data_IF_353663692024
#
_entry.id   IF_353663692024
#
_cell.length_a   1.000
_cell.length_b   1.000
_cell.length_c   1.000
_cell.angle_alpha   90.00
_cell.angle_beta   90.00
_cell.angle_gamma   90.00
#
_symmetry.space_group_name_H-M   'P 1'
#
loop_
_entity.id
_entity.type
_entity.pdbx_description
1 polymer ?
#
# COMPACT_ATOMS: atom_id res chain seq x y z
N UNK A 1 -88.91 -43.81 -38.23
CA UNK A 1 -88.63 -42.10 -38.13
C UNK A 1 -87.12 -42.01 -37.26
N UNK A 2 -85.99 -41.56 -37.43
CA UNK A 2 -85.42 -40.47 -37.72
C UNK A 2 -84.88 -39.93 -36.42
N UNK A 3 -83.57 -39.79 -35.96
CA UNK A 3 -82.56 -39.69 -36.37
C UNK A 3 -81.41 -39.71 -35.68
N UNK A 4 -80.28 -40.04 -35.99
CA UNK A 4 -78.88 -40.57 -35.42
C UNK A 4 -78.49 -38.65 -35.30
N UNK A 5 -77.39 -38.57 -34.64
CA UNK A 5 -76.26 -37.73 -34.66
C UNK A 5 -74.96 -38.23 -33.50
N UNK A 6 -74.08 -38.12 -33.93
CA UNK A 6 -72.98 -38.46 -33.35
C UNK A 6 -72.39 -37.47 -33.42
N UNK A 7 -71.34 -37.06 -32.34
CA UNK A 7 -70.63 -35.77 -32.22
C UNK A 7 -69.03 -36.68 -31.94
N UNK A 8 -67.97 -35.43 -32.33
CA UNK A 8 -67.14 -36.20 -32.99
C UNK A 8 -65.43 -35.83 -31.78
N UNK A 9 -64.42 -36.83 -31.69
CA UNK A 9 -63.55 -36.57 -31.05
C UNK A 9 -62.78 -35.49 -30.73
N UNK A 10 -62.40 -35.62 -28.96
CA UNK A 10 -61.15 -34.54 -28.98
C UNK A 10 -60.15 -35.74 -28.53
N UNK A 11 -58.80 -35.80 -29.09
CA UNK A 11 -57.79 -36.35 -29.17
C UNK A 11 -56.85 -35.81 -27.80
N UNK A 12 -56.39 -36.38 -27.39
CA UNK A 12 -54.42 -36.13 -26.25
C UNK A 12 -54.69 -35.85 -25.41
N UNK A 13 -53.95 -36.74 -24.29
CA UNK A 13 -53.81 -36.28 -23.52
C UNK A 13 -52.35 -37.30 -22.59
N UNK A 14 -51.71 -37.36 -23.59
CA UNK A 14 -50.39 -37.94 -23.08
C UNK A 14 -49.14 -36.94 -23.35
N UNK A 15 -48.35 -36.44 -22.45
CA UNK A 15 -46.85 -35.78 -22.68
C UNK A 15 -47.00 -34.76 -21.12
N UNK A 16 -46.60 -35.66 -19.86
CA UNK A 16 -46.00 -35.05 -18.45
C UNK A 16 -45.16 -36.14 -18.56
N UNK A 17 -43.72 -35.39 -17.67
CA UNK A 17 -42.68 -35.71 -17.14
C UNK A 17 -41.24 -36.25 -18.30
N UNK A 18 -41.10 -35.08 -18.69
CA UNK A 18 -39.50 -35.09 -18.54
C UNK A 18 -39.00 -34.27 -17.96
N UNK A 19 -39.59 -32.68 -18.15
CA UNK A 19 -39.17 -31.52 -17.59
C UNK A 19 -38.68 -31.50 -16.26
N UNK A 20 -38.75 -32.39 -15.70
CA UNK A 20 -38.10 -32.44 -13.59
C UNK A 20 -37.13 -33.02 -13.57
N UNK A 21 -35.87 -33.79 -14.34
CA UNK A 21 -35.05 -34.07 -14.38
C UNK A 21 -33.71 -33.06 -14.55
N UNK A 22 -33.50 -32.28 -15.63
CA UNK A 22 -32.96 -31.16 -15.87
C UNK A 22 -32.64 -29.60 -14.82
N UNK A 23 -33.73 -29.60 -13.84
CA UNK A 23 -33.62 -28.65 -12.91
C UNK A 23 -32.84 -29.39 -11.87
N UNK A 24 -33.15 -30.38 -10.82
CA UNK A 24 -32.57 -31.06 -10.61
C UNK A 24 -31.11 -31.06 -10.62
N UNK A 25 -30.59 -31.76 -12.28
CA UNK A 25 -29.05 -31.48 -11.91
C UNK A 25 -28.38 -30.67 -12.45
N UNK A 26 -29.42 -29.00 -12.28
CA UNK A 26 -28.50 -27.47 -12.76
C UNK A 26 -28.00 -27.21 -11.19
N UNK A 27 -28.81 -27.97 -10.62
CA UNK A 27 -28.49 -27.10 -9.05
C UNK A 27 -27.56 -28.20 -8.02
N UNK A 28 -27.34 -29.86 -8.41
CA UNK A 28 -26.19 -30.51 -8.11
C UNK A 28 -24.76 -29.86 -8.77
N UNK A 29 -24.69 -29.89 -10.23
CA UNK A 29 -23.82 -28.97 -10.70
C UNK A 29 -23.40 -27.87 -10.03
N UNK A 30 -24.10 -26.87 -9.32
CA UNK A 30 -23.71 -25.48 -9.27
C UNK A 30 -23.75 -25.44 -7.93
N UNK A 31 -24.00 -27.05 -7.09
CA UNK A 31 -23.16 -26.73 -5.69
C UNK A 31 -21.57 -27.03 -5.69
N UNK A 32 -21.89 -28.31 -6.68
CA UNK A 32 -20.22 -28.82 -7.09
C UNK A 32 -19.30 -28.10 -7.52
N UNK A 33 -19.66 -26.89 -8.49
CA UNK A 33 -19.00 -26.18 -8.89
C UNK A 33 -18.46 -25.24 -7.60
N UNK A 34 -19.38 -24.29 -6.71
CA UNK A 34 -19.66 -23.53 -5.79
C UNK A 34 -18.36 -24.39 -4.64
N UNK A 35 -18.39 -25.47 -4.85
CA UNK A 35 -17.38 -26.68 -3.66
C UNK A 35 -16.21 -26.67 -4.43
N UNK A 36 -16.28 -26.60 -5.45
CA UNK A 36 -14.83 -27.02 -5.96
C UNK A 36 -14.05 -25.78 -6.04
N UNK A 37 -15.02 -24.59 -6.22
CA UNK A 37 -14.12 -23.11 -6.16
C UNK A 37 -13.92 -22.91 -4.44
N UNK A 38 -14.33 -23.40 -3.65
CA UNK A 38 -13.93 -23.43 -2.30
C UNK A 38 -12.71 -24.11 -2.27
N UNK A 39 -11.95 -25.00 -3.21
CA UNK A 39 -10.51 -25.68 -3.02
C UNK A 39 -9.32 -24.71 -4.02
N UNK A 40 -9.64 -24.16 -4.62
CA UNK A 40 -9.53 -23.12 -5.30
C UNK A 40 -8.06 -22.66 -5.07
N UNK A 41 -6.81 -22.29 -5.75
CA UNK A 41 -5.86 -22.02 -4.77
C UNK A 41 -5.59 -20.67 -3.94
N UNK A 42 -6.44 -19.81 -4.38
CA UNK A 42 -6.40 -18.24 -3.96
C UNK A 42 -7.28 -18.72 -2.50
N UNK A 43 -8.31 -19.84 -2.08
CA UNK A 43 -9.27 -19.90 -1.17
C UNK A 43 -8.17 -20.60 -0.16
N UNK A 44 -7.60 -21.78 -0.52
CA UNK A 44 -6.93 -23.07 0.48
C UNK A 44 -5.83 -21.56 0.75
N UNK A 45 -5.08 -21.82 -0.11
CA UNK A 45 -4.10 -20.44 0.52
C UNK A 45 -4.24 -19.54 1.85
N UNK A 46 -5.06 -19.00 2.27
CA UNK A 46 -5.78 -18.65 2.90
C UNK A 46 -5.98 -18.81 4.72
N UNK A 47 -5.87 -20.81 4.28
CA UNK A 47 -5.97 -21.15 5.44
C UNK A 47 -4.78 -21.85 5.75
N UNK A 48 -3.75 -21.44 5.03
CA UNK A 48 -2.54 -22.19 5.29
C UNK A 48 -1.24 -21.28 6.09
N UNK A 49 -1.12 -21.15 7.76
CA UNK A 49 -0.57 -19.94 8.37
C UNK A 49 0.78 -21.22 8.89
N UNK A 50 1.51 -20.12 9.04
CA UNK A 50 2.99 -20.35 9.33
C UNK A 50 4.09 -21.21 8.64
N UNK A 51 3.46 -21.50 7.02
CA UNK A 51 4.08 -22.48 6.22
C UNK A 51 5.45 -21.81 5.68
N UNK A 52 5.09 -19.99 5.09
CA UNK A 52 6.14 -19.66 4.17
C UNK A 52 6.85 -18.38 5.14
N UNK A 53 8.29 -18.96 5.59
CA UNK A 53 9.12 -17.80 6.28
C UNK A 53 9.73 -17.06 5.08
N UNK A 54 9.82 -15.76 4.59
CA UNK A 54 10.33 -14.41 4.51
C UNK A 54 11.48 -13.69 5.00
N UNK A 55 13.05 -14.04 5.50
CA UNK A 55 13.97 -13.58 6.15
C UNK A 55 13.84 -12.56 5.26
N UNK A 56 13.91 -11.38 6.25
CA UNK A 56 14.75 -9.87 6.50
C UNK A 56 15.63 -9.70 7.27
N UNK A 57 16.83 -10.05 6.46
CA UNK A 57 18.23 -9.80 7.62
C UNK A 57 18.35 -8.46 7.95
N UNK A 58 19.19 -8.49 9.08
CA UNK A 58 19.58 -7.11 9.46
C UNK A 58 21.08 -6.89 9.79
N UNK A 59 21.07 -5.94 9.69
CA UNK A 59 22.66 -5.27 9.00
C UNK A 59 23.96 -5.96 9.65
N UNK A 60 23.67 -7.41 10.71
CA UNK A 60 25.07 -8.06 11.08
C UNK A 60 24.98 -8.69 10.50
N UNK A 61 23.85 -9.63 9.66
CA UNK A 61 24.48 -10.49 8.38
C UNK A 61 24.05 -11.96 9.85
N UNK A 62 23.45 -11.87 10.87
CA UNK A 62 23.60 -13.29 11.60
C UNK A 62 21.88 -13.45 11.95
N UNK A 63 21.22 -12.20 12.62
CA UNK A 63 19.73 -12.27 12.84
C UNK A 63 18.93 -11.81 11.43
N UNK A 64 17.75 -11.72 11.98
CA UNK A 64 16.80 -11.56 10.62
C UNK A 64 15.25 -12.12 11.64
N UNK A 65 14.67 -10.99 11.01
CA UNK A 65 12.79 -10.66 11.30
C UNK A 65 12.21 -11.56 10.06
N UNK A 66 11.08 -12.08 10.52
CA UNK A 66 9.96 -12.65 9.33
C UNK A 66 8.68 -12.49 9.72
N UNK A 67 7.56 -12.12 9.21
CA UNK A 67 6.12 -11.88 9.14
C UNK A 67 5.39 -13.27 8.92
N UNK A 68 5.19 -13.54 10.18
CA UNK A 68 4.34 -15.30 10.11
C UNK A 68 2.63 -14.82 9.70
N UNK A 69 1.76 -15.36 9.26
CA UNK A 69 0.55 -15.06 9.46
C UNK A 69 0.06 -16.15 9.95
N UNK A 70 -1.14 -16.01 11.37
CA UNK A 70 -1.78 -16.40 12.14
C UNK A 70 -2.96 -16.54 12.21
N UNK A 71 -3.82 -17.54 12.66
CA UNK A 71 -5.01 -17.31 12.59
C UNK A 71 -5.29 -16.19 13.58
N UNK A 72 -4.85 -15.91 14.40
CA UNK A 72 -4.83 -14.60 14.97
C UNK A 72 -4.50 -13.29 14.24
N UNK A 73 -4.03 -13.08 13.42
CA UNK A 73 -3.77 -12.05 12.68
C UNK A 73 -1.96 -12.50 12.59
N UNK A 74 -1.19 -10.95 12.24
CA UNK A 74 0.37 -11.30 11.54
C UNK A 74 0.96 -10.60 12.45
N UNK A 75 1.99 -11.90 12.90
CA UNK A 75 3.35 -11.41 14.00
C UNK A 75 4.67 -11.40 12.98
N UNK A 76 5.17 -10.55 13.93
CA UNK A 76 6.50 -10.20 13.44
C UNK A 76 7.60 -10.83 14.19
N UNK A 77 8.86 -11.65 13.98
CA UNK A 77 9.11 -12.73 14.74
C UNK A 77 10.43 -12.21 14.50
N UNK A 78 11.56 -12.15 15.32
CA UNK A 78 12.81 -11.47 15.72
C UNK A 78 13.69 -13.14 15.67
N UNK A 79 14.58 -13.71 15.27
CA UNK A 79 15.34 -15.22 15.07
C UNK A 79 16.83 -13.95 15.67
N UNK A 80 17.50 -14.88 16.45
CA UNK A 80 19.14 -15.31 16.87
C UNK A 80 19.29 -16.13 16.54
N UNK A 81 20.01 -16.98 15.67
CA UNK A 81 20.54 -18.20 15.62
C UNK A 81 22.17 -18.48 16.53
N UNK A 82 22.37 -17.34 16.81
CA UNK A 82 23.72 -17.74 17.85
C UNK A 82 23.76 -18.04 19.24
N UNK A 83 22.28 -17.62 19.55
CA UNK A 83 21.57 -17.38 20.95
C UNK A 83 20.26 -18.33 20.84
N UNK A 84 20.25 -19.42 19.71
CA UNK A 84 19.08 -19.84 19.19
C UNK A 84 17.62 -19.18 20.23
N UNK A 85 17.33 -18.23 20.19
CA UNK A 85 16.11 -17.32 20.43
C UNK A 85 15.39 -16.75 19.47
N UNK A 86 13.69 -16.96 19.68
CA UNK A 86 12.84 -16.51 18.83
C UNK A 86 11.88 -15.93 19.91
N UNK A 87 11.92 -14.34 19.45
CA UNK A 87 10.79 -13.70 19.91
C UNK A 87 9.88 -12.70 19.32
N UNK A 88 8.75 -12.22 19.44
CA UNK A 88 8.33 -11.27 18.73
C UNK A 88 9.39 -9.87 18.51
N UNK A 89 8.70 -9.03 17.72
CA UNK A 89 9.53 -7.83 17.52
C UNK A 89 9.56 -6.96 17.94
N UNK A 90 7.60 -6.96 18.58
CA UNK A 90 6.94 -6.42 19.36
C UNK A 90 5.05 -6.85 19.37
N UNK A 91 4.60 -6.58 20.10
CA UNK A 91 3.58 -6.30 21.00
C UNK A 91 2.60 -5.74 20.00
N UNK A 92 1.27 -6.55 18.84
CA UNK A 92 0.44 -5.78 17.60
C UNK A 92 -0.59 -4.94 18.58
N UNK A 93 -1.03 -5.44 19.63
CA UNK A 93 -1.61 -4.31 20.35
C UNK A 93 -1.50 -2.85 20.18
N UNK A 94 -0.21 -3.65 21.56
CA UNK A 94 0.25 -1.63 21.84
C UNK A 94 1.24 -1.36 20.40
N UNK A 95 1.47 -1.87 19.52
CA UNK A 95 2.00 -1.01 18.26
C UNK A 95 1.28 -0.21 17.78
N UNK A 96 -0.29 -0.81 17.46
CA UNK A 96 -1.42 -0.75 16.45
C UNK A 96 -2.29 0.93 17.90
N UNK A 97 -1.99 0.67 19.04
CA UNK A 97 -2.63 1.60 19.71
C UNK A 97 -1.90 3.11 19.44
N UNK A 98 -0.58 2.72 19.86
CA UNK A 98 0.72 4.09 19.73
C UNK A 98 0.82 4.42 17.98
N UNK A 99 0.18 3.86 17.00
CA UNK A 99 0.00 4.25 15.74
C UNK A 99 -1.38 4.96 15.56
N UNK A 100 -2.27 4.54 16.31
CA UNK A 100 -3.29 5.11 16.67
C UNK A 100 -3.44 6.93 16.72
N UNK A 101 -3.13 6.57 18.14
CA UNK A 101 -2.45 7.82 18.72
C UNK A 101 -1.81 8.92 18.11
N UNK A 102 -1.23 8.81 17.54
CA UNK A 102 -0.30 9.20 16.49
C UNK A 102 -0.72 10.30 15.35
N UNK A 103 -1.88 9.07 14.45
CA UNK A 103 -2.40 9.65 13.41
C UNK A 103 -4.10 10.02 13.83
N UNK A 104 -4.42 10.02 14.85
CA UNK A 104 -5.71 10.22 15.26
C UNK A 104 -6.62 9.04 14.00
N UNK A 105 -5.74 7.90 13.77
CA UNK A 105 -6.99 6.83 13.28
C UNK A 105 -6.93 5.24 13.54
N UNK A 106 -8.00 4.85 13.91
CA UNK A 106 -7.74 3.59 14.44
C UNK A 106 -7.10 2.64 13.61
N UNK A 107 -6.04 2.17 14.02
CA UNK A 107 -5.60 0.33 13.45
C UNK A 107 -6.19 -0.80 13.77
N UNK A 108 -6.38 -1.69 13.12
CA UNK A 108 -6.36 -2.91 13.96
C UNK A 108 -5.55 -3.94 13.95
N UNK A 109 -5.38 -4.15 15.81
CA UNK A 109 -4.12 -5.08 15.46
C UNK A 109 -3.72 -6.33 15.34
N UNK A 110 -4.74 -6.88 14.27
CA UNK A 110 -5.23 -8.53 14.00
C UNK A 110 -4.42 -8.02 12.53
N UNK A 111 -4.82 -6.47 12.01
CA UNK A 111 -4.71 -6.23 10.70
C UNK A 111 -3.79 -5.29 10.51
N UNK A 112 -2.99 -4.90 11.14
CA UNK A 112 -1.73 -4.12 10.61
C UNK A 112 -1.72 -3.39 9.19
N UNK A 113 -1.47 -2.45 8.62
CA UNK A 113 -1.96 -1.79 7.21
C UNK A 113 -0.24 -1.89 6.62
N UNK A 114 0.49 -2.87 7.03
CA UNK A 114 2.10 -2.72 6.68
C UNK A 114 2.59 -4.62 6.64
N UNK A 115 3.63 -4.69 5.77
CA UNK A 115 3.96 -6.00 5.98
C UNK A 115 5.57 -6.02 6.13
N UNK A 116 6.53 -5.06 5.72
CA UNK A 116 8.18 -4.86 6.47
C UNK A 116 8.25 -3.51 7.41
N UNK A 117 9.11 -3.25 7.86
CA UNK A 117 9.64 -1.89 8.37
C UNK A 117 11.16 -2.37 8.58
N UNK A 118 11.63 -1.22 8.98
CA UNK A 118 13.13 -0.93 9.35
C UNK A 118 13.81 -0.45 11.03
N UNK A 119 14.34 -1.04 11.02
CA UNK A 119 15.12 -0.75 12.70
C UNK A 119 15.77 0.34 12.55
N UNK A 120 15.43 1.31 13.72
CA UNK A 120 16.38 2.46 13.59
C UNK A 120 16.99 2.57 15.25
N UNK A 121 17.98 3.22 15.55
CA UNK A 121 18.39 3.67 16.59
C UNK A 121 18.95 2.24 17.72
N UNK A 122 19.82 1.37 16.49
CA UNK A 122 19.87 0.23 17.22
C UNK A 122 18.73 -0.82 17.75
N UNK A 123 17.55 -0.92 17.17
CA UNK A 123 16.11 -1.86 17.20
C UNK A 123 15.70 -1.40 18.20
N UNK A 124 15.87 0.13 19.20
CA UNK A 124 15.00 1.09 20.00
C UNK A 124 13.27 1.72 19.23
N UNK A 125 14.04 1.70 18.01
CA UNK A 125 12.47 2.20 17.14
C UNK A 125 12.75 1.80 15.73
N UNK A 126 11.63 1.20 15.39
CA UNK A 126 11.11 1.00 13.73
C UNK A 126 10.49 1.90 13.13
N UNK A 127 10.67 2.37 12.09
CA UNK A 127 10.28 3.03 10.93
C UNK A 127 9.40 1.61 9.77
N UNK A 128 7.80 2.37 9.70
CA UNK A 128 6.64 1.78 9.09
C UNK A 128 5.76 2.67 8.59
N UNK A 129 5.81 2.72 7.01
CA UNK A 129 5.25 3.06 6.13
C UNK A 129 3.97 2.08 6.26
N UNK A 130 2.53 3.07 6.06
CA UNK A 130 1.22 2.56 6.94
C UNK A 130 0.07 4.06 6.37
N UNK A 131 -0.78 3.46 5.58
CA UNK A 131 -1.87 4.16 5.26
C UNK A 131 -1.18 5.15 4.37
N UNK A 132 -0.43 4.99 3.90
CA UNK A 132 0.60 6.24 3.01
C UNK A 132 1.44 7.47 3.97
N UNK A 133 1.46 7.24 5.30
CA UNK A 133 2.49 7.72 6.49
C UNK A 133 3.31 7.15 6.50
N UNK A 134 4.54 7.66 7.37
CA UNK A 134 5.68 6.87 7.81
C UNK A 134 5.40 7.07 9.10
N UNK A 135 5.35 6.15 10.15
CA UNK A 135 5.64 5.96 11.47
C UNK A 135 7.27 5.71 12.06
N UNK A 136 7.52 6.24 12.53
CA UNK A 136 8.42 6.38 13.79
C UNK A 136 7.95 5.91 15.13
N UNK A 137 8.19 4.95 15.29
CA UNK A 137 8.23 3.87 16.83
C UNK A 137 8.75 3.92 17.59
N UNK A 138 8.99 3.61 18.83
CA UNK A 138 10.07 3.96 19.90
C UNK A 138 9.28 2.19 20.76
N UNK A 139 10.14 1.25 20.44
CA UNK A 139 9.58 -0.30 21.01
C UNK A 139 9.36 -0.13 22.52
N UNK A 140 9.87 0.60 23.53
CA UNK A 140 10.07 0.33 24.94
C UNK A 140 9.04 0.99 25.52
N UNK A 141 8.55 2.50 24.94
CA UNK A 141 7.75 2.74 25.69
C UNK A 141 6.20 2.63 24.85
N UNK A 142 6.45 2.44 23.47
CA UNK A 142 5.26 2.25 22.51
C UNK A 142 5.30 3.87 22.21
N UNK A 143 5.79 4.58 21.90
CA UNK A 143 5.31 5.71 21.73
C UNK A 143 5.68 5.88 19.63
N UNK A 144 4.68 6.68 19.29
CA UNK A 144 4.86 6.25 17.17
C UNK A 144 4.17 8.27 17.40
N UNK A 145 5.21 8.56 16.80
CA UNK A 145 5.06 10.02 15.84
C UNK A 145 5.13 9.74 14.17
N UNK A 146 3.99 10.55 13.98
CA UNK A 146 3.82 10.60 12.15
C UNK A 146 4.93 11.37 11.75
N UNK A 147 6.03 10.44 11.02
CA UNK A 147 7.27 11.28 9.90
C UNK A 147 6.16 11.79 9.09
N UNK A 148 6.46 13.13 8.86
CA UNK A 148 6.33 13.88 7.24
C UNK A 148 6.29 12.56 6.09
N UNK A 149 4.96 12.29 5.80
CA UNK A 149 5.64 11.32 4.45
C UNK A 149 5.13 12.23 3.71
N UNK A 150 5.74 13.48 2.61
CA UNK A 150 5.94 13.38 1.33
C UNK A 150 7.01 12.15 0.92
N UNK A 151 6.45 11.17 0.70
CA UNK A 151 7.54 10.58 -0.47
C UNK A 151 8.38 10.65 -1.20
N UNK A 152 9.56 10.68 -1.08
CA UNK A 152 10.85 11.50 -1.96
C UNK A 152 11.02 10.38 -2.65
N UNK A 153 10.08 9.97 -3.75
CA UNK A 153 10.96 9.23 -5.05
C UNK A 153 11.27 10.85 -5.62
N UNK A 154 10.73 11.51 -5.23
CA UNK A 154 11.08 12.77 -6.36
C UNK A 154 12.59 13.04 -6.16
N UNK A 155 13.55 13.55 -7.01
CA UNK A 155 14.88 13.62 -6.99
C UNK A 155 15.24 14.85 -6.26
N UNK A 156 16.03 14.95 -4.76
CA UNK A 156 16.31 16.13 -4.19
C UNK A 156 17.15 16.56 -4.09
N UNK A 157 17.64 17.72 -4.03
CA UNK A 157 18.87 18.54 -3.79
C UNK A 157 19.51 19.03 -2.19
N UNK A 158 20.28 17.96 -1.88
CA UNK A 158 20.76 17.80 -0.97
C UNK A 158 21.63 19.65 -0.54
N UNK A 159 21.68 19.97 0.48
CA UNK A 159 22.43 21.52 0.96
C UNK A 159 24.18 21.09 1.19
N UNK A 160 24.78 22.11 1.04
CA UNK A 160 26.25 22.30 1.51
C UNK A 160 26.77 21.00 2.02
N UNK A 161 26.43 21.35 3.53
CA UNK A 161 26.54 21.05 5.18
C UNK A 161 25.70 19.96 5.23
N UNK A 162 25.20 19.01 4.07
CA UNK A 162 24.29 17.47 4.00
C UNK A 162 23.07 17.44 5.43
N UNK A 163 22.70 19.16 6.14
CA UNK A 163 21.54 18.96 6.92
C UNK A 163 20.42 18.43 6.54
N UNK A 164 19.75 19.14 5.22
CA UNK A 164 18.80 19.59 4.68
C UNK A 164 19.27 19.31 3.52
N UNK A 165 17.86 18.92 2.79
CA UNK A 165 17.03 18.73 1.26
C UNK A 165 16.05 19.29 0.69
N UNK A 166 16.24 20.03 -0.10
CA UNK A 166 15.17 20.36 -0.52
C UNK A 166 14.33 19.98 -2.00
N UNK A 167 13.25 19.88 -2.16
CA UNK A 167 13.15 19.75 -3.25
C UNK A 167 11.21 20.01 -3.78
N UNK A 168 10.41 19.28 -4.88
CA UNK A 168 9.30 20.09 -5.45
C UNK A 168 8.14 18.93 -4.98
N UNK A 169 7.18 19.40 -4.71
CA UNK A 169 5.87 17.99 -4.38
C UNK A 169 5.09 19.21 -4.86
N UNK A 170 4.00 18.26 -5.82
CA UNK A 170 2.05 19.50 -6.13
C UNK A 170 2.73 20.76 -6.27
N UNK A 171 4.06 20.75 -7.40
CA UNK A 171 4.81 22.33 -8.17
C UNK A 171 5.18 23.19 -7.23
N UNK A 172 5.08 22.94 -5.57
CA UNK A 172 5.94 24.02 -4.50
C UNK A 172 7.08 23.60 -4.16
N UNK A 173 7.86 24.16 -3.37
CA UNK A 173 8.99 23.87 -2.80
C UNK A 173 8.89 22.92 -1.31
N UNK A 174 9.59 22.30 -1.18
CA UNK A 174 9.18 21.91 0.36
C UNK A 174 10.72 21.47 0.94
N UNK A 175 11.15 21.88 1.93
CA UNK A 175 12.51 21.72 2.71
C UNK A 175 12.21 20.40 3.93
N UNK A 176 13.34 19.56 4.04
CA UNK A 176 12.77 18.03 5.67
C UNK A 176 14.58 18.13 5.94
N UNK A 177 14.90 17.73 7.15
CA UNK A 177 15.94 17.21 7.39
C UNK A 177 16.44 16.27 6.20
N UNK A 178 18.03 16.15 6.10
CA UNK A 178 18.24 14.88 5.09
C UNK A 178 18.71 13.94 5.87
N UNK A 179 17.87 12.57 5.21
CA UNK A 179 17.71 11.37 5.70
C UNK A 179 15.97 11.03 6.70
N UNK A 180 15.34 12.41 6.11
CA UNK A 180 13.94 11.85 6.41
C UNK A 180 13.78 12.50 7.65
N UNK A 181 12.32 13.02 7.80
CA UNK A 181 12.02 13.85 8.87
C UNK A 181 10.54 14.58 8.26
N UNK A 182 10.24 15.99 9.23
CA UNK A 182 9.26 16.60 9.18
C UNK A 182 9.59 17.41 7.75
N UNK A 183 8.54 17.75 7.00
CA UNK A 183 9.12 19.04 5.89
C UNK A 183 8.16 20.25 6.19
N UNK A 184 8.84 21.58 5.70
CA UNK A 184 8.37 22.32 5.83
C UNK A 184 8.08 23.01 4.42
N UNK A 185 6.77 23.48 3.94
CA UNK A 185 6.13 23.88 2.77
C UNK A 185 6.86 25.62 2.94
N UNK A 186 7.86 25.97 2.20
CA UNK A 186 8.66 27.06 1.45
C UNK A 186 7.28 27.65 0.59
N UNK A 187 6.43 27.42 -0.66
CA UNK A 187 5.51 27.99 -1.38
C UNK A 187 4.55 27.39 -1.50
N UNK A 188 3.12 28.05 -1.29
CA UNK A 188 1.49 27.77 -1.50
C UNK A 188 1.37 27.68 -2.74
N UNK A 189 1.65 28.25 -4.05
CA UNK A 189 1.15 29.04 -4.96
C UNK A 189 1.13 28.61 -6.01
N UNK A 190 1.98 27.08 -6.46
CA UNK A 190 2.22 26.69 -7.33
C UNK A 190 1.19 25.65 -7.76
N UNK A 191 1.12 26.21 -9.08
CA UNK A 191 -0.04 25.27 -9.94
C UNK A 191 0.85 24.44 -10.81
N UNK A 192 0.18 23.66 -12.06
CA UNK A 192 0.09 22.82 -12.96
C UNK A 192 0.70 24.17 -13.73
N UNK A 193 1.41 23.93 -14.87
CA UNK A 193 2.19 25.02 -16.14
C UNK A 193 2.54 26.58 -15.02
N UNK A 194 2.86 26.12 -13.92
CA UNK A 194 3.14 27.79 -12.59
C UNK A 194 3.85 27.13 -11.44
N UNK A 195 4.92 26.04 -12.04
CA UNK A 195 5.41 25.58 -10.89
C UNK A 195 6.85 26.02 -10.59
N UNK A 196 7.54 25.47 -9.44
CA UNK A 196 8.73 25.57 -8.80
C UNK A 196 9.60 25.10 -8.95
N UNK A 197 10.66 25.05 -9.43
CA UNK A 197 11.97 23.73 -9.90
C UNK A 197 11.93 23.26 -11.07
N UNK A 198 10.90 22.97 -11.85
CA UNK A 198 10.50 22.45 -13.08
C UNK A 198 9.43 23.10 -14.12
N UNK A 199 10.14 22.64 -15.08
CA UNK A 199 9.24 22.70 -16.43
C UNK A 199 8.78 22.01 -16.93
N UNK A 200 7.58 22.28 -18.30
CA UNK A 200 6.91 21.32 -18.96
C UNK A 200 7.77 20.09 -19.39
N UNK A 201 7.14 18.86 -18.94
CA UNK A 201 7.99 17.79 -19.77
C UNK A 201 8.07 17.82 -21.34
N UNK A 202 9.00 17.85 -21.81
CA UNK A 202 9.35 17.42 -22.75
C UNK A 202 8.87 16.19 -23.34
N UNK A 203 8.34 16.27 -24.74
CA UNK A 203 7.54 14.58 -25.29
C UNK A 203 7.72 13.30 -24.87
N UNK A 204 8.93 13.54 -24.86
CA UNK A 204 9.81 11.82 -24.63
C UNK A 204 9.65 11.71 -22.95
N UNK A 205 9.47 12.33 -22.18
CA UNK A 205 9.52 12.33 -20.37
C UNK A 205 7.74 12.78 -20.10
N UNK A 206 7.06 13.01 -21.10
CA UNK A 206 5.35 12.57 -21.08
C UNK A 206 5.21 10.82 -21.23
N UNK A 207 5.77 10.16 -21.85
CA UNK A 207 5.58 9.32 -22.49
C UNK A 207 6.76 8.20 -21.08
N UNK A 208 7.58 8.49 -20.07
CA UNK A 208 8.17 8.09 -18.94
C UNK A 208 8.18 9.07 -18.02
N UNK A 209 6.96 9.40 -17.53
CA UNK A 209 6.96 10.10 -16.07
C UNK A 209 7.91 9.35 -15.14
N UNK A 210 9.33 9.99 -14.64
CA UNK A 210 10.61 9.91 -14.28
C UNK A 210 10.48 10.60 -13.11
N UNK A 211 10.85 10.44 -11.81
CA UNK A 211 10.91 11.74 -11.57
C UNK A 211 11.58 12.85 -11.85
N UNK A 212 11.88 14.06 -11.52
CA UNK A 212 12.84 15.04 -12.01
C UNK A 212 13.63 16.00 -11.09
N UNK A 213 14.80 15.50 -11.43
CA UNK A 213 15.63 16.62 -10.04
C UNK A 213 15.32 18.21 -10.52
N UNK A 214 14.86 18.59 -9.56
CA UNK A 214 14.54 20.16 -9.55
C UNK A 214 15.53 20.94 -9.46
N UNK A 215 15.50 22.08 -10.27
CA UNK A 215 16.34 23.28 -10.62
C UNK A 215 16.24 24.50 -9.18
N UNK A 216 17.31 23.56 -8.42
CA UNK A 216 17.38 24.33 -7.10
C UNK A 216 19.40 24.23 -6.66
N UNK A 217 19.45 25.71 -6.35
CA UNK A 217 20.88 25.93 -5.81
C UNK A 217 21.15 26.09 -4.59
N UNK A 218 21.67 25.94 -3.69
CA UNK A 218 22.10 26.20 -2.39
C UNK A 218 22.85 27.06 -2.19
N UNK A 219 22.98 28.06 -1.46
CA UNK A 219 24.16 29.12 -1.15
C UNK A 219 25.14 28.19 -0.20
N UNK A 220 26.22 28.39 -0.40
CA UNK A 220 27.57 27.44 0.13
C UNK A 220 27.44 27.45 1.50
N UNK A 221 26.96 28.39 2.37
CA UNK A 221 26.96 28.09 3.96
C UNK A 221 25.27 27.70 4.14
N UNK A 222 25.05 27.06 3.59
CA UNK A 222 23.09 26.05 3.14
C UNK A 222 22.12 26.89 4.16
N UNK A 223 22.64 28.29 3.70
CA UNK A 223 21.38 29.13 4.77
C UNK A 223 19.87 29.60 3.64
N UNK A 224 20.46 29.64 2.52
CA UNK A 224 19.46 29.76 1.64
C UNK A 224 19.28 28.98 0.16
N UNK A 225 18.77 28.84 -0.43
CA UNK A 225 18.67 28.58 -2.02
C UNK A 225 18.15 29.63 -2.87
N UNK A 226 18.26 29.12 -4.23
CA UNK A 226 17.43 29.69 -5.28
C UNK A 226 16.94 28.74 -5.80
N UNK A 227 15.63 29.04 -6.24
CA UNK A 227 14.78 27.72 -7.21
C UNK A 227 14.22 29.06 -8.54
N UNK A 228 14.42 28.25 -10.12
CA UNK A 228 13.13 29.20 -10.63
C UNK A 228 11.79 28.54 -10.77
N UNK A 229 11.55 29.96 -11.27
CA UNK A 229 9.66 29.72 -10.93
C UNK A 229 9.53 29.42 -12.48
N UNK A 230 8.65 28.59 -13.39
CA UNK A 230 8.40 29.13 -14.96
C UNK A 230 6.87 29.17 -14.62
N UNK A 231 6.51 30.30 -15.80
CA UNK A 231 5.14 30.33 -15.86
C UNK A 231 5.06 30.21 -17.43
N UNK A 232 4.32 28.69 -18.07
CA UNK A 232 4.07 28.05 -18.91
C UNK A 232 2.12 28.41 -18.76
N UNK A 233 1.70 28.86 -18.09
CA UNK A 233 0.11 29.06 -18.20
C UNK A 233 -0.44 29.22 -20.30
N UNK A 234 0.76 30.10 -20.14
CA UNK A 234 -0.16 30.81 -21.72
C UNK A 234 0.76 30.31 -22.83
N UNK A 235 1.52 29.32 -22.94
CA UNK A 235 2.58 28.64 -23.37
C UNK A 235 1.39 27.62 -24.69
N UNK A 236 2.04 27.68 -25.66
CA UNK A 236 1.35 26.82 -27.08
C UNK A 236 2.02 25.23 -26.37
N UNK A 237 0.91 24.61 -25.95
CA UNK A 237 1.87 23.39 -26.16
C UNK A 237 1.23 21.99 -26.65
N UNK A 238 2.27 21.32 -27.62
CA UNK A 238 2.43 20.78 -28.64
C UNK A 238 1.65 19.23 -28.02
N UNK A 239 0.55 19.15 -28.36
CA UNK A 239 -0.10 17.47 -28.00
C UNK A 239 0.24 15.95 -29.02
#
# INVERSE_FOLDING_TARGET
MMQQTVGPWHRSGVVVVVLSLLVAAGTLAQADYQRAEQFLTWNTTKLITGDVVTPSWLSDGQRFWYRVTTAAGADFVLVNPESNTRRLVFDNARLAAAMSLANDTTYDPVKLPFTTFKFRDGERSIEIKASAKLFDCELAAYRCTVRDTLPSDVPYVVSPDSTLEAFVHEHNVYVRPHGGGDSTQLTTDGVEFWSYGSGYPRPNQVKRKLPQRPTIVWSPDSRKFAVQRNDERNVEHMH
#
